data_IF_039720678987
#
_entry.id   IF_039720678987
#
_cell.length_a   1.000
_cell.length_b   1.000
_cell.length_c   1.000
_cell.angle_alpha   90.00
_cell.angle_beta   90.00
_cell.angle_gamma   90.00
#
_symmetry.space_group_name_H-M   'P 1'
#
loop_
_entity.id
_entity.type
_entity.pdbx_description
1 polymer ?
#
# COMPACT_ATOMS: atom_id res chain seq x y z
N UNK A 1 -9.49 -11.72 17.73
CA UNK A 1 -8.49 -12.44 16.99
C UNK A 1 -7.67 -10.35 16.53
N UNK A 2 -6.20 -10.53 17.14
CA UNK A 2 -5.78 -9.18 17.04
C UNK A 2 -5.49 -8.67 15.89
N UNK A 3 -5.71 -9.18 14.50
CA UNK A 3 -5.90 -8.41 13.54
C UNK A 3 -7.19 -7.40 13.59
N UNK A 4 -8.39 -7.89 13.69
CA UNK A 4 -9.45 -6.76 14.34
C UNK A 4 -8.91 -5.18 15.19
N UNK A 5 -7.73 -5.19 15.27
CA UNK A 5 -7.24 -4.02 15.96
C UNK A 5 -6.88 -2.95 15.09
N UNK A 6 -6.42 -3.81 13.95
CA UNK A 6 -5.57 -2.91 12.79
C UNK A 6 -6.87 -2.50 11.13
N UNK A 7 -7.87 -2.45 11.61
CA UNK A 7 -8.61 -2.28 10.69
C UNK A 7 -9.51 -0.91 11.02
N UNK A 8 -10.34 -0.91 9.73
CA UNK A 8 -11.74 -0.15 10.55
C UNK A 8 -13.18 -0.87 11.12
N UNK A 9 -13.49 -0.54 11.81
CA UNK A 9 -14.45 -0.80 13.02
C UNK A 9 -15.79 -1.15 12.02
N UNK A 10 -16.33 -0.71 11.05
CA UNK A 10 -17.14 -0.67 10.38
C UNK A 10 -16.90 -1.95 9.03
N UNK A 11 -15.53 -2.38 8.54
CA UNK A 11 -14.82 -3.26 8.02
C UNK A 11 -14.90 -5.18 8.92
N UNK A 12 -15.06 -5.07 9.86
CA UNK A 12 -14.88 -6.26 10.70
C UNK A 12 -15.68 -7.42 10.52
N UNK A 13 -16.73 -6.98 10.51
CA UNK A 13 -17.48 -7.95 9.80
C UNK A 13 -17.72 -8.58 8.17
N UNK A 14 -17.23 -8.15 7.63
CA UNK A 14 -16.90 -8.33 6.24
C UNK A 14 -15.91 -9.12 5.84
N UNK A 15 -14.64 -8.73 6.97
CA UNK A 15 -13.52 -9.22 6.91
C UNK A 15 -13.59 -10.82 7.67
N UNK A 16 -14.43 -10.42 8.98
CA UNK A 16 -14.86 -12.18 9.56
C UNK A 16 -15.04 -13.14 8.53
N UNK A 17 -16.25 -12.72 7.38
CA UNK A 17 -16.59 -13.44 6.45
C UNK A 17 -15.88 -13.87 5.40
N UNK A 18 -14.81 -12.99 5.19
CA UNK A 18 -14.04 -13.38 4.41
C UNK A 18 -12.82 -14.89 4.70
N UNK A 19 -12.69 -14.29 5.88
CA UNK A 19 -11.85 -15.19 7.23
C UNK A 19 -12.66 -16.82 6.69
N UNK A 20 -13.34 -16.49 7.49
CA UNK A 20 -14.58 -18.35 7.88
C UNK A 20 -14.96 -18.65 6.31
N UNK A 21 -15.30 -18.10 5.28
CA UNK A 21 -15.29 -18.75 4.17
C UNK A 21 -14.35 -19.57 3.46
N UNK A 22 -13.27 -18.76 3.42
CA UNK A 22 -11.68 -18.91 2.65
C UNK A 22 -10.78 -20.06 3.45
N UNK A 23 -11.20 -20.21 4.89
CA UNK A 23 -10.35 -20.63 6.14
C UNK A 23 -9.15 -19.94 5.91
N UNK A 24 -9.06 -18.41 6.14
CA UNK A 24 -7.60 -17.96 6.22
C UNK A 24 -6.66 -17.81 7.16
N UNK A 25 -5.45 -18.33 7.33
CA UNK A 25 -4.77 -18.46 8.09
C UNK A 25 -3.79 -17.12 8.02
N UNK A 26 -4.41 -15.87 8.92
CA UNK A 26 -3.64 -14.99 8.99
C UNK A 26 -3.03 -14.46 10.60
N UNK A 27 -1.52 -14.06 10.38
CA UNK A 27 -0.74 -13.20 11.46
C UNK A 27 -0.48 -11.94 11.19
N UNK A 28 -0.73 -11.31 12.18
CA UNK A 28 0.07 -9.92 12.16
C UNK A 28 1.57 -10.02 12.84
N UNK A 29 2.34 -9.50 12.44
CA UNK A 29 3.46 -9.41 12.43
C UNK A 29 4.30 -7.92 12.75
N UNK A 30 5.74 -7.69 13.65
CA UNK A 30 6.47 -6.57 13.51
C UNK A 30 6.63 -5.71 12.08
N UNK A 31 6.61 -4.92 12.18
CA UNK A 31 7.14 -4.13 10.91
C UNK A 31 7.94 -4.76 10.17
N UNK A 32 8.45 -4.83 8.87
CA UNK A 32 9.19 -5.41 8.11
C UNK A 32 9.88 -4.51 7.04
N UNK A 33 10.85 -3.52 6.99
CA UNK A 33 11.32 -2.76 5.75
C UNK A 33 10.81 -2.74 4.20
N UNK A 34 10.82 -4.05 3.62
CA UNK A 34 10.57 -4.49 2.51
C UNK A 34 9.48 -4.86 1.46
N UNK A 35 8.58 -5.29 2.74
CA UNK A 35 6.76 -5.50 2.26
C UNK A 35 5.91 -5.27 3.63
N UNK A 36 4.61 -5.10 3.25
CA UNK A 36 3.75 -4.58 4.15
C UNK A 36 3.02 -6.05 4.39
N UNK A 37 2.68 -6.91 3.63
CA UNK A 37 2.14 -7.70 3.01
C UNK A 37 3.19 -9.20 2.85
N UNK A 38 2.10 -10.71 3.00
CA UNK A 38 3.22 -11.68 2.14
C UNK A 38 1.83 -12.85 1.93
N UNK A 39 1.90 -13.45 1.19
CA UNK A 39 1.08 -14.73 1.08
C UNK A 39 2.23 -15.65 0.60
N UNK A 40 1.79 -16.95 1.34
CA UNK A 40 3.05 -18.24 0.92
C UNK A 40 2.32 -19.72 1.56
N UNK A 41 2.46 -19.88 0.82
CA UNK A 41 2.74 -21.75 0.69
C UNK A 41 3.59 -22.45 0.95
N UNK A 42 3.43 -23.06 1.95
CA UNK A 42 4.91 -23.91 2.51
C UNK A 42 4.97 -25.21 1.77
N UNK A 43 5.90 -25.71 2.12
CA UNK A 43 6.23 -27.46 1.85
C UNK A 43 5.36 -28.48 2.10
N UNK A 44 4.82 -28.39 3.41
CA UNK A 44 3.45 -28.73 3.98
C UNK A 44 2.35 -28.50 3.41
N UNK A 45 2.08 -27.60 3.14
CA UNK A 45 0.63 -26.98 2.11
C UNK A 45 -0.19 -26.42 2.98
N UNK A 46 0.56 -25.97 4.07
CA UNK A 46 0.04 -24.79 4.72
C UNK A 46 0.07 -23.82 3.92
N UNK A 47 -0.66 -22.91 3.74
CA UNK A 47 -1.14 -21.41 3.74
C UNK A 47 -1.09 -20.44 4.55
N UNK A 48 -0.29 -19.15 4.46
CA UNK A 48 -0.07 -18.07 5.69
C UNK A 48 0.07 -16.69 5.34
N UNK A 49 -1.51 -15.91 5.18
CA UNK A 49 -0.74 -14.71 5.29
C UNK A 49 -0.45 -13.92 6.21
N UNK A 50 0.62 -13.23 6.17
CA UNK A 50 1.23 -12.39 6.79
C UNK A 50 1.19 -10.78 6.63
N UNK A 51 0.99 -10.02 7.44
CA UNK A 51 0.90 -8.73 7.49
C UNK A 51 1.89 -7.97 8.59
N UNK A 52 2.52 -6.78 8.20
CA UNK A 52 2.70 -5.87 9.17
C UNK A 52 1.67 -5.05 9.86
N UNK A 53 1.68 -4.43 11.46
CA UNK A 53 1.50 -3.27 11.89
C UNK A 53 1.79 -2.30 11.56
N UNK A 54 0.28 -1.47 11.12
CA UNK A 54 0.09 -0.62 10.10
C UNK A 54 -0.45 0.23 11.03
N UNK A 55 -0.27 1.44 11.55
CA UNK A 55 -1.10 2.29 12.55
C UNK A 55 -2.56 3.06 11.62
N UNK A 56 -1.91 2.86 10.27
CA UNK A 56 -2.79 3.14 9.24
C UNK A 56 -3.74 1.88 9.39
N UNK A 57 -5.37 2.33 9.55
CA UNK A 57 -6.23 1.66 9.58
C UNK A 57 -6.72 1.00 8.06
N UNK A 58 -6.88 1.81 6.91
CA UNK A 58 -7.26 1.90 5.72
C UNK A 58 -6.14 1.17 4.67
N UNK A 59 -5.26 1.59 4.96
CA UNK A 59 -3.43 0.94 4.25
C UNK A 59 -3.59 -0.77 4.54
N UNK A 60 -3.79 -1.00 5.89
CA UNK A 60 -4.06 -2.03 6.52
C UNK A 60 -4.70 -3.24 5.65
N UNK A 61 -6.42 -2.74 5.91
CA UNK A 61 -7.07 -3.26 5.10
C UNK A 61 -6.88 -3.59 3.33
N UNK A 62 -6.65 -2.67 3.07
CA UNK A 62 -6.30 -2.90 1.54
C UNK A 62 -4.99 -3.59 1.35
N UNK A 63 -4.19 -3.62 1.91
CA UNK A 63 -3.10 -4.48 2.24
C UNK A 63 -3.49 -5.95 2.33
N UNK A 64 -4.27 -6.23 3.56
CA UNK A 64 -5.04 -8.05 3.48
C UNK A 64 -6.08 -7.95 2.78
N UNK A 65 -6.70 -7.06 2.21
CA UNK A 65 -7.57 -7.33 0.43
C UNK A 65 -6.59 -8.10 -0.30
N UNK A 66 -5.23 -7.01 -0.61
CA UNK A 66 -4.58 -7.43 -1.65
C UNK A 66 -3.87 -9.06 -1.66
N UNK A 67 -4.01 -9.44 0.12
CA UNK A 67 -2.93 -10.40 0.16
C UNK A 67 -3.93 -12.17 0.20
N UNK A 68 -5.47 -11.89 0.44
CA UNK A 68 -6.58 -12.55 0.94
C UNK A 68 -6.34 -13.03 -0.78
N UNK A 69 -6.56 -11.79 -1.69
CA UNK A 69 -6.36 -12.29 -3.43
C UNK A 69 -5.13 -12.80 -3.79
N UNK A 70 -4.25 -12.70 -3.39
CA UNK A 70 -2.78 -13.72 -3.40
C UNK A 70 -2.88 -15.44 -3.39
N UNK A 71 -3.92 -15.66 -2.02
CA UNK A 71 -4.19 -16.76 -1.15
C UNK A 71 -5.51 -17.15 -2.09
N UNK A 72 -6.45 -16.82 -2.94
CA UNK A 72 -7.55 -16.77 -3.61
C UNK A 72 -7.35 -17.06 -4.90
N UNK A 73 -6.33 -16.44 -5.75
CA UNK A 73 -5.84 -17.07 -6.52
C UNK A 73 -5.11 -17.85 -6.56
N UNK A 74 -4.58 -18.98 -5.68
CA UNK A 74 -3.77 -19.96 -5.27
C UNK A 74 -4.43 -21.00 -6.03
N UNK A 75 -5.22 -20.59 -4.64
CA UNK A 75 -7.00 -21.50 -4.58
C UNK A 75 -7.33 -22.42 -5.89
N UNK A 76 -7.53 -21.31 -6.77
CA UNK A 76 -8.36 -21.83 -7.92
C UNK A 76 -7.24 -22.00 -9.19
N UNK A 77 -6.44 -21.29 -9.06
CA UNK A 77 -5.42 -21.46 -10.47
C UNK A 77 -3.57 -22.28 -10.29
N UNK A 78 -3.58 -22.12 -8.30
CA UNK A 78 -2.12 -22.70 -8.04
C UNK A 78 -1.50 -21.54 -8.68
N UNK A 79 0.26 -22.29 -8.97
CA UNK A 79 0.71 -21.50 -9.58
C UNK A 79 0.82 -21.28 -10.98
N UNK A 80 -0.19 -21.56 -11.66
CA UNK A 80 -0.13 -21.35 -13.22
C UNK A 80 -0.63 -20.19 -13.90
N UNK A 81 -0.76 -19.17 -13.02
CA UNK A 81 -0.91 -17.31 -13.02
C UNK A 81 0.32 -16.39 -12.70
N UNK A 82 0.40 -15.78 -13.36
CA UNK A 82 1.17 -14.68 -13.15
C UNK A 82 0.90 -14.10 -11.64
N UNK A 83 1.35 -13.70 -10.64
CA UNK A 83 1.49 -12.72 -9.56
C UNK A 83 1.26 -11.49 -10.30
N UNK A 84 -0.11 -10.81 -9.67
CA UNK A 84 -0.66 -9.51 -10.32
C UNK A 84 -1.54 -9.39 -11.22
N UNK A 85 -1.58 -10.63 -11.94
CA UNK A 85 -2.49 -10.80 -13.93
C UNK A 85 -3.75 -10.64 -13.37
N UNK A 86 -4.58 -10.75 -14.51
CA UNK A 86 -5.76 -10.41 -14.67
C UNK A 86 -6.78 -11.30 -13.77
N UNK A 87 -6.21 -12.73 -13.17
CA UNK A 87 -6.97 -13.18 -12.68
C UNK A 87 -6.91 -12.55 -11.26
N UNK A 88 -5.78 -12.01 -10.61
CA UNK A 88 -5.78 -11.83 -9.43
C UNK A 88 -6.48 -10.12 -9.22
N UNK A 89 -6.30 -9.32 -10.37
CA UNK A 89 -6.78 -7.88 -10.44
C UNK A 89 -8.40 -8.67 -10.09
N UNK A 90 -8.77 -9.22 -11.20
CA UNK A 90 -10.79 -9.48 -10.94
C UNK A 90 -10.94 -10.08 -9.79
N UNK A 91 -10.05 -10.95 -9.24
CA UNK A 91 -10.55 -11.47 -7.81
C UNK A 91 -10.31 -10.46 -6.36
N UNK A 92 -9.50 -9.55 -6.65
CA UNK A 92 -8.84 -8.32 -5.82
C UNK A 92 -10.27 -6.97 -5.98
N UNK A 93 -10.67 -7.08 -7.22
CA UNK A 93 -11.72 -6.04 -7.54
C UNK A 93 -13.40 -6.56 -6.44
N UNK A 94 -13.41 -7.88 -7.24
CA UNK A 94 -14.10 -8.85 -6.32
C UNK A 94 -14.47 -8.41 -4.90
N UNK A 95 -13.60 -9.10 -4.39
CA UNK A 95 -13.35 -9.21 -2.80
C UNK A 95 -13.57 -7.42 -1.98
N UNK A 96 -12.94 -6.53 -2.75
CA UNK A 96 -13.05 -4.97 -2.56
C UNK A 96 -14.25 -4.27 -2.72
N UNK A 97 -15.61 -4.81 -3.39
CA UNK A 97 -17.02 -4.55 -3.63
C UNK A 97 -17.74 -4.54 -2.26
N UNK A 98 -17.07 -5.46 -1.24
CA UNK A 98 -18.15 -5.20 0.16
C UNK A 98 -17.47 -4.47 1.06
N UNK A 99 -16.22 -3.53 0.68
CA UNK A 99 -15.62 -2.58 1.67
C UNK A 99 -15.76 -1.63 1.14
N UNK A 100 -16.02 -0.80 -0.32
CA UNK A 100 -16.64 -0.14 -1.13
C UNK A 100 -17.96 1.02 -0.49
N UNK A 101 -17.43 1.56 0.95
CA UNK A 101 -18.44 2.12 1.48
C UNK A 101 -18.04 2.93 2.06
N UNK A 102 -18.53 4.57 2.31
CA UNK A 102 -18.08 5.89 3.21
C UNK A 102 -18.21 5.31 4.81
N UNK A 103 -19.26 4.90 5.30
CA UNK A 103 -19.03 3.99 6.42
C UNK A 103 -17.16 3.03 6.91
N UNK A 104 -16.84 2.44 5.86
CA UNK A 104 -15.76 1.96 5.94
C UNK A 104 -14.76 2.82 5.82
N UNK A 105 -14.19 3.62 4.70
CA UNK A 105 -13.58 4.85 3.92
C UNK A 105 -13.82 5.98 4.00
N UNK A 106 -12.80 7.41 4.72
CA UNK A 106 -13.31 8.59 4.42
C UNK A 106 -13.01 8.26 2.70
N UNK A 107 -14.03 9.55 2.49
CA UNK A 107 -14.32 9.98 0.68
C UNK A 107 -13.49 9.94 0.03
N UNK A 108 -12.34 10.72 0.39
CA UNK A 108 -10.85 11.16 -0.14
C UNK A 108 -9.94 9.24 -0.45
N UNK A 109 -10.13 8.95 0.10
CA UNK A 109 -9.51 7.32 0.53
C UNK A 109 -10.68 6.36 -0.67
N UNK A 110 -11.89 6.44 -0.59
CA UNK A 110 -12.96 5.67 -1.11
C UNK A 110 -12.88 5.81 -2.78
N UNK A 111 -12.76 7.26 -3.31
CA UNK A 111 -12.84 7.47 -4.35
C UNK A 111 -11.39 7.19 -5.16
N UNK A 112 -10.10 7.51 -4.37
CA UNK A 112 -9.27 7.17 -5.03
C UNK A 112 -9.00 5.83 -4.99
N UNK A 113 -9.28 5.12 -4.36
CA UNK A 113 -9.46 3.14 -4.16
C UNK A 113 -10.30 2.62 -5.02
N UNK A 114 -11.55 3.56 -5.21
CA UNK A 114 -12.62 2.36 -6.61
C UNK A 114 -11.77 3.50 -8.32
N UNK A 115 -10.96 4.18 -8.41
CA UNK A 115 -10.44 4.71 -9.08
C UNK A 115 -8.93 3.46 -9.54
N UNK A 116 -8.16 3.19 -8.36
CA UNK A 116 -7.16 2.21 -8.23
C UNK A 116 -7.98 0.69 -8.59
N UNK A 117 -9.44 1.12 -8.28
CA UNK A 117 -9.17 -0.73 -8.69
C UNK A 117 -9.84 -1.03 -9.69
N UNK A 118 -9.60 -0.03 -10.96
CA UNK A 118 -10.04 0.19 -12.47
C UNK A 118 -9.13 -0.63 -12.72
N UNK A 119 -7.67 -0.46 -12.65
CA UNK A 119 -6.68 -1.14 -13.12
C UNK A 119 -5.38 -1.25 -11.71
N UNK A 120 -5.66 -2.38 -10.97
CA UNK A 120 -4.75 -1.93 -9.41
C UNK A 120 -3.52 -2.83 -9.97
N UNK A 121 -2.49 -2.00 -9.75
CA UNK A 121 -0.86 -2.43 -9.83
C UNK A 121 -0.51 -3.61 -8.26
N UNK A 122 0.97 -3.82 -8.52
CA UNK A 122 1.26 -4.51 -7.05
C UNK A 122 1.68 -4.13 -6.22
N UNK A 123 1.07 -2.49 -5.94
CA UNK A 123 1.33 -2.18 -4.83
C UNK A 123 0.33 -0.78 -4.79
N UNK A 124 -0.13 -0.58 -3.56
CA UNK A 124 -0.67 0.51 -3.49
C UNK A 124 0.29 1.93 -3.36
N UNK A 125 1.50 1.66 -3.36
CA UNK A 125 2.86 2.48 -3.33
C UNK A 125 2.88 3.33 -4.66
N UNK A 126 2.60 2.76 -5.79
CA UNK A 126 2.56 2.65 -7.06
C UNK A 126 1.32 3.24 -7.71
N UNK A 127 0.34 3.76 -7.01
CA UNK A 127 -0.66 4.97 -7.46
C UNK A 127 -0.23 6.06 -6.40
N UNK A 128 -0.37 7.07 -7.36
CA UNK A 128 0.20 8.35 -6.80
C UNK A 128 -1.21 9.18 -5.84
N UNK A 129 -2.36 8.80 -6.47
CA UNK A 129 -3.36 9.48 -5.87
C UNK A 129 -3.92 8.30 -5.07
N UNK A 130 -4.29 6.99 -4.73
CA UNK A 130 -4.35 6.60 -3.47
C UNK A 130 -3.29 6.42 -2.81
N UNK A 131 -2.00 6.25 -2.49
CA UNK A 131 -0.87 6.57 -1.95
C UNK A 131 -1.02 8.05 -1.00
N UNK A 132 -0.96 8.90 -2.00
CA UNK A 132 -1.11 10.58 -1.04
C UNK A 132 -2.73 10.31 -0.22
N UNK A 133 -3.62 9.66 -0.56
CA UNK A 133 -5.23 10.03 0.48
C UNK A 133 -4.76 8.87 1.31
N UNK A 134 -4.45 7.91 1.47
CA UNK A 134 -3.98 7.28 2.52
C UNK A 134 -2.86 7.66 3.42
N UNK A 135 -1.53 8.72 3.05
CA UNK A 135 -1.09 9.49 3.67
C UNK A 135 -1.57 10.39 4.59
N UNK A 136 -2.55 11.08 4.41
CA UNK A 136 -3.40 12.01 5.49
C UNK A 136 -3.95 10.94 6.69
N UNK A 137 -4.18 9.70 6.59
CA UNK A 137 -4.44 9.11 8.15
C UNK A 137 -2.90 8.08 8.42
N UNK A 138 -1.57 8.58 8.23
CA UNK A 138 -0.57 7.93 8.68
C UNK A 138 -0.27 8.71 10.11
N UNK A 139 0.49 7.55 10.52
CA UNK A 139 0.94 8.33 12.18
C UNK A 139 1.18 9.59 11.72
N UNK A 140 1.66 10.73 12.42
CA UNK A 140 2.43 12.15 12.45
C UNK A 140 3.94 11.56 12.26
N UNK A 141 4.12 11.66 11.19
CA UNK A 141 5.90 11.34 10.89
C UNK A 141 6.64 12.49 9.92
N UNK A 142 7.46 12.68 10.45
CA UNK A 142 8.54 13.72 9.54
C UNK A 142 8.28 13.61 8.59
N UNK A 143 8.11 12.62 7.68
CA UNK A 143 7.97 12.67 6.36
C UNK A 143 7.28 13.19 5.34
N UNK A 144 7.12 13.57 4.66
CA UNK A 144 6.55 14.50 3.65
C UNK A 144 7.01 13.53 2.17
N UNK A 145 5.84 13.91 1.43
CA UNK A 145 6.05 13.29 -0.22
C UNK A 145 6.69 14.86 -0.84
N UNK A 146 7.63 14.07 -1.78
CA UNK A 146 8.41 15.13 -2.55
C UNK A 146 7.52 16.49 -3.50
N UNK A 147 6.12 16.15 -3.48
CA UNK A 147 5.33 16.50 -4.08
C UNK A 147 4.95 17.61 -3.19
N UNK A 148 4.48 17.55 -1.68
CA UNK A 148 4.75 18.61 -0.87
C UNK A 148 5.67 19.40 -0.69
N UNK A 149 6.68 19.79 -1.00
CA UNK A 149 8.06 20.52 -1.01
C UNK A 149 8.16 20.82 -1.84
N UNK A 150 8.72 22.50 -1.70
CA UNK A 150 8.84 23.78 -2.44
C UNK A 150 9.88 23.49 -2.88
N UNK A 151 10.07 24.12 -4.05
CA UNK A 151 10.92 24.14 -5.30
C UNK A 151 12.03 25.05 -4.68
N UNK A 152 13.11 24.12 -4.66
CA UNK A 152 14.88 24.71 -4.25
C UNK A 152 14.48 24.13 -2.51
N UNK A 153 13.56 23.66 -1.71
CA UNK A 153 13.90 22.70 -0.58
C UNK A 153 14.63 22.33 -0.71
N UNK A 154 15.46 21.92 0.45
CA UNK A 154 16.08 20.35 1.15
C UNK A 154 15.71 19.52 1.56
N UNK A 155 15.71 17.88 0.96
CA UNK A 155 15.44 16.92 1.53
C UNK A 155 15.85 15.87 1.48
N UNK A 156 15.97 15.04 3.23
CA UNK A 156 17.06 13.42 2.75
C UNK A 156 16.16 12.51 1.95
N UNK A 157 16.50 11.49 1.52
CA UNK A 157 15.82 10.75 0.80
C UNK A 157 16.87 9.34 1.94
N UNK A 158 15.72 8.24 2.15
CA UNK A 158 16.41 6.80 3.30
C UNK A 158 17.27 7.19 4.17
N UNK A 159 17.57 8.50 4.52
CA UNK A 159 18.45 8.85 5.71
C UNK A 159 19.78 8.64 5.10
N UNK A 160 19.91 8.99 4.05
CA UNK A 160 21.36 8.91 3.72
C UNK A 160 21.87 9.97 2.92
N UNK A 161 21.25 10.35 2.01
CA UNK A 161 21.45 11.40 0.22
C UNK A 161 20.72 12.65 0.65
N UNK A 162 21.00 13.54 0.50
CA UNK A 162 20.11 15.09 0.38
C UNK A 162 20.13 15.45 -1.00
N UNK A 163 19.09 15.98 -1.19
CA UNK A 163 18.53 16.31 -2.67
C UNK A 163 17.93 17.88 -2.54
N UNK A 164 18.02 18.33 -3.71
CA UNK A 164 17.58 19.85 -3.38
C UNK A 164 16.21 19.52 -4.52
N UNK A 165 14.82 19.86 -4.36
CA UNK A 165 13.85 19.90 -5.23
C UNK A 165 14.40 21.14 -6.35
N UNK A 166 13.91 20.88 -7.71
CA UNK A 166 14.76 21.40 -8.58
C UNK A 166 13.68 21.92 -9.92
N UNK A 167 12.59 21.07 -10.24
CA UNK A 167 11.90 21.25 -11.21
C UNK A 167 10.79 19.98 -11.51
N UNK A 168 9.52 20.43 -12.34
CA UNK A 168 8.97 19.13 -12.37
C UNK A 168 9.44 18.91 -13.89
N UNK A 169 9.37 17.46 -14.20
CA UNK A 169 9.46 17.13 -15.80
C UNK A 169 8.62 16.12 -15.79
N UNK A 170 7.91 16.54 -16.85
CA UNK A 170 6.21 15.65 -16.93
C UNK A 170 5.55 15.19 -15.61
N UNK A 171 5.43 13.99 -15.10
CA UNK A 171 5.02 13.56 -13.58
C UNK A 171 5.90 13.27 -12.80
N UNK A 172 6.84 13.78 -12.90
CA UNK A 172 8.39 13.13 -11.42
C UNK A 172 8.74 14.85 -11.52
N UNK A 173 9.62 14.67 -10.49
CA UNK A 173 10.45 16.25 -9.91
C UNK A 173 11.85 15.44 -10.02
N UNK A 174 12.57 16.78 -10.90
CA UNK A 174 13.93 16.65 -10.64
C UNK A 174 14.53 16.89 -9.59
N UNK A 175 15.30 16.48 -9.20
CA UNK A 175 16.40 16.94 -7.82
C UNK A 175 17.81 16.31 -7.85
N UNK A 176 18.49 17.44 -7.78
CA UNK A 176 19.90 17.58 -7.76
C UNK A 176 20.36 16.79 -6.29
N UNK A 177 21.57 15.66 -6.35
CA UNK A 177 22.07 15.28 -5.18
C UNK A 177 22.79 16.23 -4.87
N UNK A 178 22.79 16.82 -3.33
CA UNK A 178 23.55 17.91 -2.79
C UNK A 178 25.47 17.96 -2.96
N UNK A 179 25.84 16.12 -2.79
CA UNK A 179 27.01 15.77 -2.32
C UNK A 179 27.47 15.37 -3.94
N UNK A 180 26.82 15.72 -5.07
CA UNK A 180 28.38 15.53 -6.14
C UNK A 180 27.03 16.50 -7.67
N UNK A 181 26.26 16.83 -7.16
CA UNK A 181 25.81 17.65 -8.20
C UNK A 181 24.44 16.64 -9.26
N UNK A 182 24.75 15.48 -9.21
CA UNK A 182 23.63 14.67 -9.95
C UNK A 182 22.21 14.82 -9.93
N UNK A 183 21.78 14.72 -11.03
CA UNK A 183 20.31 15.13 -11.15
C UNK A 183 19.58 13.39 -11.11
N UNK A 184 18.60 13.40 -10.51
CA UNK A 184 17.74 12.19 -10.11
C UNK A 184 16.20 12.53 -10.51
N UNK A 185 15.29 11.51 -10.72
CA UNK A 185 13.75 11.81 -10.99
C UNK A 185 13.48 11.09 -9.89
N UNK A 186 12.60 11.56 -8.93
CA UNK A 186 11.81 11.82 -8.13
C UNK A 186 10.44 11.43 -8.35
N UNK A 187 9.51 10.32 -8.17
CA UNK A 187 7.84 10.35 -7.87
C UNK A 187 7.55 11.43 -6.90
N UNK A 188 6.03 12.02 -7.28
CA UNK A 188 5.55 12.50 -6.46
C UNK A 188 5.13 12.29 -5.25
N UNK A 189 4.88 10.79 -4.91
CA UNK A 189 4.41 10.04 -3.89
C UNK A 189 5.65 9.16 -3.25
N UNK A 190 6.94 10.42 -3.46
CA UNK A 190 8.30 9.47 -3.12
C UNK A 190 8.47 10.02 -1.65
N UNK A 191 8.50 9.43 -0.42
CA UNK A 191 8.55 9.68 1.10
C UNK A 191 9.76 10.68 1.29
N UNK A 192 10.26 11.68 1.67
CA UNK A 192 11.08 11.77 2.31
C UNK A 192 10.87 12.64 3.52
N UNK A 193 12.63 12.78 4.55
CA UNK A 193 12.40 13.52 5.13
C UNK A 193 12.54 15.23 5.28
N UNK A 194 12.02 16.03 5.94
CA UNK A 194 12.46 18.01 5.95
C UNK A 194 13.78 17.56 6.11
N UNK A 195 14.99 18.68 5.48
CA UNK A 195 16.50 18.59 5.83
C UNK A 195 16.36 20.42 6.01
N UNK A 196 15.87 21.36 7.15
CA UNK A 196 16.22 22.38 7.51
C UNK A 196 16.74 22.22 8.71
#
# INVERSE_FOLDING_TARGET
>A
MILMRFIPVNSKENVRDLINKHELNIIVVSERKTKRGDFRVYSNGLKKITLNQDPNKFRFLITLLHEISHQLVFQTFGNKVRPHGIEWKNIFKEISKAFLFDSIFPLSILDAFKMYLKNPKSSTDLDMELSMSLSEFDALSDHFYVDQLEMGQLFLHKKKDIYKKISKKRKRYVCEKVSNGKLYLFQPNTLVLDYN
#
